data_IF_636796974323
#
_entry.id   IF_636796974323
#
_cell.length_a   1.000
_cell.length_b   1.000
_cell.length_c   1.000
_cell.angle_alpha   90.00
_cell.angle_beta   90.00
_cell.angle_gamma   90.00
#
_symmetry.space_group_name_H-M   'P 1'
#
loop_
_entity.id
_entity.type
_entity.pdbx_description
1 polymer ?
#
# COMPACT_ATOMS: atom_id res chain seq x y z
N UNK A 1 -10.51 19.29 -10.78
CA UNK A 1 -10.30 17.59 -11.46
C UNK A 1 -9.13 17.62 -12.25
N UNK A 2 -8.28 17.62 -12.51
CA UNK A 2 -7.21 17.35 -13.41
C UNK A 2 -7.29 16.77 -14.51
N UNK A 3 -7.21 17.04 -15.62
CA UNK A 3 -7.47 16.33 -16.70
C UNK A 3 -6.40 14.64 -16.80
N UNK A 4 -6.98 13.64 -17.01
CA UNK A 4 -6.28 12.13 -17.16
C UNK A 4 -6.20 12.15 -18.73
N UNK A 5 -5.36 11.88 -19.41
CA UNK A 5 -4.74 12.35 -20.34
C UNK A 5 -4.86 10.60 -21.02
N UNK A 6 -5.31 11.06 -22.50
CA UNK A 6 -5.58 9.75 -23.48
C UNK A 6 -4.73 9.29 -24.17
N UNK A 7 -4.43 8.45 -24.64
CA UNK A 7 -3.55 7.60 -25.24
C UNK A 7 -4.00 6.62 -25.85
N UNK A 8 -3.60 6.74 -28.08
CA UNK A 8 -4.06 6.12 -28.64
C UNK A 8 -3.05 4.55 -29.27
N UNK A 9 -4.18 3.34 -28.94
CA UNK A 9 -3.49 2.59 -29.60
C UNK A 9 -3.45 1.77 -30.73
N UNK A 10 -2.66 2.06 -32.17
CA UNK A 10 -3.02 1.67 -33.16
C UNK A 10 -2.56 -0.25 -33.46
N UNK A 11 -3.65 -0.97 -33.67
CA UNK A 11 -3.33 -2.30 -34.00
C UNK A 11 -4.08 -2.57 -35.56
N UNK A 12 -3.74 -3.77 -35.81
CA UNK A 12 -4.41 -4.37 -37.26
C UNK A 12 -6.02 -4.44 -37.16
N UNK A 13 -6.40 -4.32 -36.35
CA UNK A 13 -7.80 -4.25 -35.67
C UNK A 13 -8.50 -2.66 -35.87
N UNK A 14 -7.71 -2.00 -36.09
CA UNK A 14 -7.85 -0.49 -36.01
C UNK A 14 -7.50 0.23 -34.46
N UNK A 15 -7.84 1.30 -34.27
CA UNK A 15 -7.40 2.13 -33.38
C UNK A 15 -8.10 2.04 -31.98
N UNK A 16 -7.85 2.08 -30.38
CA UNK A 16 -8.17 2.19 -29.25
C UNK A 16 -7.76 3.30 -28.58
N UNK A 17 -8.97 4.15 -28.13
CA UNK A 17 -8.18 4.66 -27.39
C UNK A 17 -8.22 4.36 -25.65
N UNK A 18 -7.54 4.59 -24.57
CA UNK A 18 -7.69 4.45 -23.50
C UNK A 18 -7.56 5.80 -22.61
N UNK A 19 -7.82 6.31 -21.64
CA UNK A 19 -7.04 6.70 -20.30
C UNK A 19 -5.53 6.26 -20.23
N UNK A 20 -5.04 7.37 -19.54
CA UNK A 20 -3.39 6.68 -18.92
C UNK A 20 -3.74 5.33 -18.07
N UNK A 21 -4.64 5.39 -17.11
CA UNK A 21 -4.27 4.99 -15.92
C UNK A 21 -4.99 3.14 -16.41
N UNK A 22 -6.18 3.33 -17.11
CA UNK A 22 -6.42 1.86 -18.16
C UNK A 22 -5.17 1.21 -19.13
N UNK A 23 -4.63 2.36 -19.20
CA UNK A 23 -3.39 1.80 -20.24
C UNK A 23 -2.45 0.88 -19.64
N UNK A 24 -2.03 1.87 -18.43
CA UNK A 24 -0.95 1.10 -17.42
C UNK A 24 -1.26 -0.15 -16.83
N UNK A 25 -2.97 0.17 -16.72
CA UNK A 25 -4.10 -1.63 -16.14
C UNK A 25 -3.18 -2.91 -16.79
N UNK A 26 -3.22 -2.29 -18.31
CA UNK A 26 -3.32 -3.61 -19.78
C UNK A 26 -1.54 -4.36 -18.90
N UNK A 27 -1.26 -3.20 -18.82
CA UNK A 27 0.66 -3.66 -18.18
C UNK A 27 0.61 -4.52 -16.36
N UNK A 28 -0.69 -4.05 -15.98
CA UNK A 28 -0.74 -4.99 -14.46
C UNK A 28 0.29 -4.20 -13.58
N UNK A 29 -0.05 -2.68 -13.84
CA UNK A 29 0.09 -1.40 -13.26
C UNK A 29 -0.80 -0.99 -12.77
N UNK A 30 -0.86 -0.84 -11.25
CA UNK A 30 -2.15 -0.20 -10.31
C UNK A 30 -1.40 1.20 -9.44
N UNK A 31 -1.84 2.43 -9.39
CA UNK A 31 -1.42 3.54 -8.84
C UNK A 31 -2.41 3.55 -7.14
N UNK A 32 -1.86 3.54 -6.23
CA UNK A 32 -1.95 4.29 -4.97
C UNK A 32 -1.01 5.57 -4.61
N UNK A 33 -2.08 6.58 -5.59
CA UNK A 33 -1.81 7.93 -5.83
C UNK A 33 -2.39 9.44 -5.32
N UNK A 34 -2.91 8.46 -3.85
CA UNK A 34 -3.82 9.96 -3.05
C UNK A 34 -4.11 9.02 -1.51
N UNK A 35 -4.74 9.55 -0.71
CA UNK A 35 -5.24 8.98 0.61
C UNK A 35 -5.62 8.17 0.34
N UNK A 36 -5.61 6.66 1.38
CA UNK A 36 -6.30 5.70 1.63
C UNK A 36 -7.93 5.82 2.34
N UNK A 37 -8.82 5.74 1.02
CA UNK A 37 -9.99 5.65 1.68
C UNK A 37 -11.00 4.50 1.14
N UNK A 38 -12.36 4.68 1.61
CA UNK A 38 -13.16 3.61 0.98
C UNK A 38 -13.23 3.64 -0.48
N UNK A 39 -13.25 4.76 -0.78
CA UNK A 39 -13.23 4.75 -2.86
C UNK A 39 -11.72 4.37 -3.17
N UNK A 40 -10.83 4.88 -2.87
CA UNK A 40 -9.30 4.44 -3.62
C UNK A 40 -9.06 2.81 -3.05
N UNK A 41 -9.77 2.33 -1.90
CA UNK A 41 -9.59 0.85 -1.49
C UNK A 41 -10.40 0.09 -2.81
N UNK A 42 -11.77 0.26 -2.69
CA UNK A 42 -12.45 0.11 -3.56
C UNK A 42 -12.35 -0.40 -5.35
N UNK A 43 -11.33 0.68 -5.37
CA UNK A 43 -10.91 1.01 -6.68
C UNK A 43 -9.65 0.01 -7.34
N UNK A 44 -8.88 -0.11 -5.98
CA UNK A 44 -7.61 -0.90 -6.06
C UNK A 44 -7.73 -2.62 -5.81
N UNK A 45 -8.90 -2.99 -4.87
CA UNK A 45 -9.57 -4.42 -4.85
C UNK A 45 -10.06 -4.73 -5.98
N UNK A 46 -10.82 -3.53 -6.76
CA UNK A 46 -11.70 -4.08 -8.22
C UNK A 46 -10.89 -4.88 -9.41
N UNK A 47 -9.26 -3.41 -9.23
CA UNK A 47 -8.12 -4.04 -10.46
C UNK A 47 -7.17 -5.34 -9.73
N UNK A 48 -7.05 -5.32 -8.48
CA UNK A 48 -6.33 -6.65 -8.17
C UNK A 48 -7.31 -8.10 -8.64
N UNK A 49 -8.43 -8.39 -8.58
CA UNK A 49 -9.73 -9.05 -8.48
C UNK A 49 -9.64 -9.30 -9.83
N UNK A 50 -9.45 -8.37 -10.90
CA UNK A 50 -9.65 -8.22 -12.21
C UNK A 50 -8.21 -8.87 -12.74
N UNK A 51 -7.55 -8.02 -12.69
CA UNK A 51 -5.92 -8.62 -13.33
C UNK A 51 -5.87 -9.98 -12.91
N UNK A 52 -5.95 -10.51 -11.46
CA UNK A 52 -5.73 -11.87 -11.11
C UNK A 52 -6.77 -13.03 -12.30
N UNK A 53 -7.95 -12.40 -12.64
CA UNK A 53 -8.91 -13.19 -13.14
C UNK A 53 -8.45 -13.62 -14.85
N UNK A 54 -7.45 -12.01 -14.97
CA UNK A 54 -6.94 -12.69 -16.43
C UNK A 54 -5.70 -13.57 -16.04
N UNK A 55 -4.67 -13.50 -15.63
CA UNK A 55 -3.72 -14.52 -15.26
C UNK A 55 -2.93 -14.18 -14.15
N UNK A 56 -3.22 -15.56 -13.48
CA UNK A 56 -2.88 -15.72 -12.44
C UNK A 56 -1.18 -15.87 -11.70
N UNK A 57 -0.54 -16.11 -13.34
CA UNK A 57 0.82 -16.21 -12.91
C UNK A 57 1.37 -15.32 -13.49
N UNK A 58 1.11 -14.10 -13.88
CA UNK A 58 2.41 -13.00 -13.82
C UNK A 58 2.04 -11.92 -12.46
N UNK A 59 2.58 -11.41 -11.75
CA UNK A 59 2.91 -10.34 -10.79
C UNK A 59 1.94 -9.54 -11.34
N UNK A 60 1.29 -8.30 -10.15
CA UNK A 60 0.53 -7.44 -10.31
C UNK A 60 1.54 -5.66 -9.24
N UNK A 61 2.04 -5.42 -9.96
CA UNK A 61 2.56 -4.02 -9.64
C UNK A 61 1.93 -2.56 -9.23
N UNK A 62 1.87 -2.76 -7.76
CA UNK A 62 1.26 -1.71 -7.05
C UNK A 62 2.32 -0.92 -6.69
N UNK A 63 2.26 0.73 -7.29
CA UNK A 63 3.15 1.76 -7.26
C UNK A 63 2.20 2.73 -6.19
N UNK A 64 2.90 3.26 -5.04
CA UNK A 64 2.62 4.12 -4.09
C UNK A 64 3.21 5.36 -4.00
N UNK A 65 2.87 6.33 -3.72
CA UNK A 65 2.82 7.59 -3.58
C UNK A 65 1.43 7.72 -2.53
N UNK A 66 1.40 8.21 -1.37
CA UNK A 66 0.43 7.73 -0.37
C UNK A 66 0.46 8.63 0.80
N UNK A 67 0.40 9.60 1.69
CA UNK A 67 0.24 9.79 3.34
C UNK A 67 -0.63 8.78 3.91
N UNK A 68 -1.22 7.62 3.60
CA UNK A 68 -1.94 6.61 4.11
C UNK A 68 -3.05 7.15 4.35
N UNK A 69 -3.95 6.60 5.24
CA UNK A 69 -5.08 7.23 5.42
C UNK A 69 -6.09 6.01 6.41
N UNK A 70 -7.04 5.74 6.21
CA UNK A 70 -8.31 5.02 6.46
C UNK A 70 -7.42 3.31 7.20
N UNK A 71 -7.42 2.80 7.89
CA UNK A 71 -6.92 1.21 8.57
C UNK A 71 -7.80 0.51 7.95
N UNK A 72 -8.90 0.53 8.27
CA UNK A 72 -10.12 -0.48 7.77
C UNK A 72 -10.00 -0.40 6.07
N UNK A 73 -10.01 0.73 5.22
CA UNK A 73 -10.08 0.92 3.97
C UNK A 73 -8.09 0.19 3.23
N UNK A 74 -7.56 0.45 4.17
CA UNK A 74 -5.79 0.07 4.32
C UNK A 74 -5.90 -1.61 4.06
N UNK A 75 -6.48 -2.19 5.24
CA UNK A 75 -6.62 -3.71 5.30
C UNK A 75 -7.44 -4.52 4.61
N UNK A 76 -8.27 -3.81 3.72
CA UNK A 76 -9.40 -4.28 2.70
C UNK A 76 -8.73 -4.12 1.63
N UNK A 77 -7.48 -3.63 1.11
CA UNK A 77 -6.12 -3.88 0.28
C UNK A 77 -5.46 -4.64 0.95
N UNK A 78 -4.90 -4.98 1.44
CA UNK A 78 -3.39 -5.69 2.42
C UNK A 78 -4.40 -7.22 2.17
N UNK A 79 -5.37 -6.85 2.83
CA UNK A 79 -6.41 -8.74 2.84
C UNK A 79 -5.88 -9.10 1.11
N UNK A 80 -6.76 -8.54 0.66
CA UNK A 80 -7.09 -8.90 -1.09
C UNK A 80 -5.54 -8.95 -1.58
N UNK A 81 -4.67 -8.32 -1.42
CA UNK A 81 -3.13 -8.33 -2.11
C UNK A 81 -2.73 -9.96 -1.46
N UNK A 82 -2.85 -10.54 -0.29
CA UNK A 82 -2.72 -11.92 0.14
C UNK A 82 -3.70 -13.04 -0.10
N UNK A 83 -4.96 -12.61 -0.59
CA UNK A 83 -5.96 -13.50 -0.68
C UNK A 83 -5.99 -13.76 -2.77
N UNK A 84 -5.70 -12.65 -3.52
CA UNK A 84 -5.25 -13.19 -4.34
C UNK A 84 -3.81 -14.27 -5.08
N UNK A 85 -4.09 -15.03 -5.80
CA UNK A 85 -2.67 -15.97 -6.54
C UNK A 85 -1.63 -15.54 -6.85
N UNK A 86 -1.84 -13.96 -7.52
CA UNK A 86 -0.80 -13.42 -7.86
C UNK A 86 0.11 -12.85 -6.95
N UNK A 87 1.51 -12.50 -7.31
CA UNK A 87 2.31 -11.82 -6.40
C UNK A 87 1.68 -10.50 -6.50
N UNK A 88 1.77 -9.89 -5.33
CA UNK A 88 1.88 -8.06 -5.66
C UNK A 88 3.21 -7.51 -5.30
N UNK A 89 3.76 -6.86 -6.50
CA UNK A 89 5.01 -6.33 -6.48
C UNK A 89 4.20 -4.60 -5.67
N UNK A 90 5.02 -4.04 -4.84
CA UNK A 90 5.22 -2.91 -4.42
C UNK A 90 6.22 -2.00 -4.67
N UNK A 91 6.13 -0.58 -5.26
CA UNK A 91 6.93 0.27 -5.28
C UNK A 91 6.49 1.95 -4.74
N UNK A 92 7.41 2.58 -3.78
CA UNK A 92 7.29 3.61 -3.54
C UNK A 92 7.66 4.41 -4.45
N UNK A 93 6.91 5.61 -4.38
CA UNK A 93 7.52 6.56 -5.58
C UNK A 93 7.16 8.09 -4.89
N UNK A 94 8.14 8.64 -4.42
CA UNK A 94 7.52 10.00 -3.72
C UNK A 94 7.68 9.71 -2.39
N UNK A 95 6.48 9.02 -1.48
CA UNK A 95 5.88 8.80 -0.23
C UNK A 95 5.56 7.77 0.35
N UNK A 96 5.70 6.82 0.71
CA UNK A 96 4.62 5.58 1.36
C UNK A 96 4.40 5.73 3.32
N UNK A 97 3.64 7.12 3.50
CA UNK A 97 3.62 6.89 5.05
C UNK A 97 2.10 6.13 5.81
N UNK A 98 2.09 5.96 6.77
CA UNK A 98 1.32 5.29 7.56
C UNK A 98 0.77 3.84 6.87
N UNK A 99 -0.68 4.01 6.69
CA UNK A 99 -1.27 2.90 5.68
C UNK A 99 -0.54 2.38 4.74
N UNK A 100 0.09 3.67 3.92
CA UNK A 100 1.02 3.55 2.08
C UNK A 100 2.10 2.84 2.63
N UNK A 101 2.56 2.83 4.06
CA UNK A 101 4.26 2.20 4.16
C UNK A 101 3.88 0.69 4.93
N UNK A 102 2.57 0.26 5.43
CA UNK A 102 1.90 -0.77 5.76
C UNK A 102 1.59 -1.45 4.02
N UNK A 103 1.08 -1.00 3.53
CA UNK A 103 0.70 -1.76 2.22
C UNK A 103 2.05 -1.89 1.78
N UNK A 104 3.30 -0.68 1.65
CA UNK A 104 4.37 -1.34 0.26
C UNK A 104 5.51 -2.74 1.35
N UNK A 105 5.19 -2.76 2.58
CA UNK A 105 5.67 -3.80 3.39
C UNK A 105 5.30 -4.65 3.29
N UNK A 106 3.67 -4.77 2.81
CA UNK A 106 2.86 -5.71 2.43
C UNK A 106 3.19 -6.69 1.25
N UNK A 107 3.84 -6.42 0.11
CA UNK A 107 4.15 -6.69 -1.06
C UNK A 107 5.02 -7.83 -1.07
N UNK A 108 4.94 -8.85 -1.99
CA UNK A 108 5.67 -9.86 -1.91
C UNK A 108 7.34 -10.03 -1.56
N UNK A 109 7.58 -11.02 -0.77
CA UNK A 109 8.86 -10.90 -0.31
C UNK A 109 9.82 -10.96 -1.42
N UNK A 110 10.55 -10.04 -1.84
CA UNK A 110 11.81 -9.88 -2.57
C UNK A 110 11.21 -8.94 -4.02
N UNK A 111 9.80 -8.29 -3.55
CA UNK A 111 9.73 -7.40 -4.80
C UNK A 111 9.03 -6.60 -4.64
N UNK A 112 9.51 -6.12 -3.12
CA UNK A 112 8.95 -4.71 -2.37
C UNK A 112 10.07 -3.50 -2.54
N UNK A 113 9.76 -2.58 -3.24
CA UNK A 113 10.75 -1.34 -3.90
C UNK A 113 10.84 -0.29 -3.51
N UNK A 114 11.33 0.54 -3.36
CA UNK A 114 11.54 1.85 -3.06
C UNK A 114 12.33 2.84 -4.43
N UNK A 115 11.96 4.16 -5.00
CA UNK A 115 12.86 4.75 -5.50
C UNK A 115 14.02 5.43 -4.76
N UNK A 116 15.37 6.11 -4.87
CA UNK A 116 16.24 6.53 -4.29
C UNK A 116 15.30 7.63 -3.74
N UNK A 117 14.83 8.38 -3.95
CA UNK A 117 14.53 9.87 -3.01
C UNK A 117 13.00 9.56 -2.26
N UNK A 118 12.72 8.51 -2.49
CA UNK A 118 11.13 8.27 -1.67
C UNK A 118 11.57 7.96 -0.20
N UNK A 119 10.67 8.85 0.43
CA UNK A 119 10.47 8.94 1.56
C UNK A 119 9.34 7.42 2.55
N UNK A 120 9.60 6.43 3.52
CA UNK A 120 9.08 5.68 3.84
C UNK A 120 8.67 6.42 5.39
N UNK A 121 7.23 6.39 6.19
CA UNK A 121 7.10 6.75 7.19
C UNK A 121 5.97 5.69 7.79
N UNK A 122 6.69 4.85 9.21
CA UNK A 122 5.31 4.12 9.87
C UNK A 122 5.47 5.12 11.77
N UNK A 123 3.88 4.56 12.31
CA UNK A 123 3.91 5.14 12.91
C UNK A 123 2.57 4.59 13.47
N UNK A 124 2.00 4.30 14.86
CA UNK A 124 0.57 3.77 15.29
C UNK A 124 -0.69 3.95 14.42
N UNK A 125 -1.45 3.73 14.92
CA UNK A 125 -2.71 3.87 14.18
C UNK A 125 -3.61 5.27 15.21
N UNK A 126 -4.11 6.28 14.53
CA UNK A 126 -4.28 7.43 15.63
C UNK A 126 -6.30 7.21 15.36
N UNK A 127 -6.75 7.86 16.73
CA UNK A 127 -8.17 7.73 16.80
C UNK A 127 -8.51 8.60 17.63
N UNK A 128 -9.98 8.26 17.88
CA UNK A 128 -10.62 9.43 19.12
C UNK A 128 -12.27 8.81 19.00
N UNK A 129 -12.77 9.11 20.17
CA UNK A 129 -14.05 8.48 20.51
C UNK A 129 -14.60 9.88 21.36
N UNK A 130 -15.91 9.96 21.36
CA UNK A 130 -16.87 10.98 22.25
C UNK A 130 -18.35 10.16 22.69
N UNK A 131 -18.69 10.11 23.49
CA UNK A 131 -19.82 9.64 23.99
C UNK A 131 -19.74 9.45 25.53
N UNK A 132 -20.73 8.04 25.79
CA UNK A 132 -20.56 7.59 27.42
C UNK A 132 -19.38 7.05 27.81
N UNK A 133 -18.90 7.14 28.77
CA UNK A 133 -18.05 6.39 29.18
C UNK A 133 -17.71 4.77 28.89
N UNK A 134 -18.67 4.26 28.76
CA UNK A 134 -18.46 3.23 28.29
C UNK A 134 -18.08 2.66 26.81
N UNK A 135 -18.55 3.51 25.75
CA UNK A 135 -18.74 3.57 24.49
C UNK A 135 -16.98 4.07 24.02
N UNK A 136 -16.62 5.35 25.00
CA UNK A 136 -15.26 5.93 24.90
C UNK A 136 -14.17 4.49 25.18
N UNK A 137 -14.28 3.92 25.86
CA UNK A 137 -14.05 2.34 26.35
C UNK A 137 -13.94 1.62 25.02
N UNK A 138 -14.96 1.16 24.90
CA UNK A 138 -15.05 0.26 23.53
C UNK A 138 -14.12 0.59 22.39
N UNK A 139 -13.95 2.20 22.08
CA UNK A 139 -13.01 2.56 21.04
C UNK A 139 -11.76 2.59 21.54
N UNK A 140 -11.88 2.69 22.41
CA UNK A 140 -10.33 2.75 23.22
C UNK A 140 -9.48 1.46 22.93
N UNK A 141 -10.34 0.53 23.54
CA UNK A 141 -10.17 -0.93 23.47
C UNK A 141 -9.81 -1.39 21.83
N UNK A 142 -10.54 -1.08 20.67
CA UNK A 142 -10.53 -1.31 19.53
C UNK A 142 -9.46 -1.34 18.87
N UNK A 143 -8.65 0.39 19.29
CA UNK A 143 -7.60 1.10 18.54
C UNK A 143 -6.24 0.00 19.19
N UNK A 144 -6.75 -0.02 20.50
CA UNK A 144 -5.14 -0.97 20.91
C UNK A 144 -5.45 -2.07 20.34
N UNK A 145 -6.16 -2.66 20.26
CA UNK A 145 -6.46 -3.88 19.32
C UNK A 145 -5.96 -3.73 18.07
N UNK A 146 -6.42 -2.96 17.22
CA UNK A 146 -6.35 -2.69 15.39
C UNK A 146 -4.00 -2.29 15.60
N UNK A 147 -3.72 -1.30 16.77
CA UNK A 147 -2.02 -1.21 16.89
C UNK A 147 -1.59 -2.23 16.99
N UNK A 148 -1.91 -3.38 17.94
CA UNK A 148 -1.17 -4.52 18.45
C UNK A 148 -1.50 -5.58 16.37
N UNK A 149 -2.27 -5.75 16.29
CA UNK A 149 -2.53 -6.37 14.60
C UNK A 149 -1.61 -5.90 13.77
N UNK A 150 -1.55 -4.44 13.40
CA UNK A 150 -0.60 -3.86 12.57
C UNK A 150 0.72 -3.98 13.01
N UNK A 151 1.20 -4.22 14.27
CA UNK A 151 2.43 -4.07 14.67
C UNK A 151 3.03 -5.87 14.92
N UNK A 152 2.42 -6.64 14.81
CA UNK A 152 2.55 -8.34 14.13
C UNK A 152 2.52 -8.29 13.10
N UNK A 153 1.84 -7.60 11.95
CA UNK A 153 1.71 -7.67 10.78
C UNK A 153 2.92 -6.67 10.29
N UNK A 154 3.78 -5.67 10.57
CA UNK A 154 4.73 -5.40 10.30
C UNK A 154 5.70 -5.94 11.10
N UNK A 155 5.89 -6.83 12.28
CA UNK A 155 6.89 -7.69 12.42
C UNK A 155 7.13 -8.61 11.46
N UNK A 156 5.96 -9.31 10.93
CA UNK A 156 6.08 -10.30 9.71
C UNK A 156 6.71 -10.22 8.72
N UNK A 157 6.27 -9.02 8.29
CA UNK A 157 6.97 -8.56 7.01
C UNK A 157 8.09 -8.05 7.21
N UNK A 158 8.48 -7.51 7.90
CA UNK A 158 9.79 -6.66 7.88
C UNK A 158 11.03 -7.84 8.51
N UNK A 159 10.49 -8.83 9.36
CA UNK A 159 11.30 -9.76 10.24
C UNK A 159 12.01 -8.61 11.37
N UNK A 160 11.76 -7.64 12.01
CA UNK A 160 12.09 -7.08 13.17
C UNK A 160 11.17 -7.80 14.21
N UNK A 161 11.96 -7.82 15.23
CA UNK A 161 10.58 -8.47 16.76
C UNK A 161 9.94 -7.30 16.84
N UNK A 162 8.93 -7.96 17.11
CA UNK A 162 7.05 -7.09 17.45
C UNK A 162 7.67 -5.89 18.72
N UNK A 163 8.53 -6.03 19.36
CA UNK A 163 9.39 -4.61 20.25
C UNK A 163 9.73 -4.07 19.82
N UNK A 164 10.44 -4.00 18.85
CA UNK A 164 11.30 -3.23 17.83
C UNK A 164 10.32 -2.10 16.98
N UNK A 165 9.43 -3.25 16.73
CA UNK A 165 7.95 -2.56 16.01
C UNK A 165 7.30 -1.10 16.62
N UNK A 166 6.90 -1.98 17.74
CA UNK A 166 6.21 -1.35 18.77
C UNK A 166 6.22 -0.24 19.42
N UNK A 167 8.07 0.09 19.71
CA UNK A 167 8.78 1.32 20.19
C UNK A 167 9.11 2.19 19.02
N UNK A 168 9.54 1.85 17.65
CA UNK A 168 9.78 2.64 16.40
C UNK A 168 8.60 3.32 15.75
N UNK A 169 6.98 2.62 16.11
CA UNK A 169 5.40 3.04 15.15
C UNK A 169 5.03 4.16 16.69
N UNK A 170 5.56 4.07 17.80
CA UNK A 170 4.86 4.79 18.66
C UNK A 170 4.78 6.43 18.38
N UNK A 171 5.91 7.20 17.65
CA UNK A 171 5.47 8.17 16.76
C UNK A 171 6.56 8.42 15.22
N UNK A 172 5.85 9.24 15.01
CA UNK A 172 6.21 9.53 12.95
C UNK A 172 7.78 9.15 13.32
N UNK A 173 8.23 7.88 12.55
CA UNK A 173 9.52 7.22 12.21
C UNK A 173 9.37 7.08 10.64
N UNK A 174 10.20 8.59 10.12
CA UNK A 174 10.67 8.89 8.67
C UNK A 174 11.88 8.20 8.72
N UNK A 175 11.76 7.46 7.41
CA UNK A 175 13.23 6.67 6.82
C UNK A 175 13.26 6.89 5.45
N UNK A 176 14.52 7.20 4.99
CA UNK A 176 15.07 7.36 3.32
C UNK A 176 14.42 5.68 2.74
N UNK A 177 14.90 5.58 1.30
CA UNK A 177 13.87 4.12 0.68
C UNK A 177 15.62 3.60 1.00
N UNK A 178 16.84 3.86 1.33
CA UNK A 178 17.96 3.31 1.72
C UNK A 178 17.48 2.44 3.40
N UNK A 179 17.49 3.64 4.56
CA UNK A 179 16.97 2.95 5.78
C UNK A 179 15.80 2.23 5.70
N UNK A 180 15.06 2.36 5.10
CA UNK A 180 13.58 1.75 4.48
C UNK A 180 14.14 0.22 4.68
N UNK A 181 15.06 -0.28 3.62
CA UNK A 181 15.50 -1.05 2.93
C UNK A 181 16.11 -2.28 4.06
N UNK A 182 17.02 -1.28 4.69
CA UNK A 182 18.20 -1.92 6.28
C UNK A 182 16.99 -2.52 7.05
N UNK A 183 15.54 -2.00 7.16
CA UNK A 183 14.66 -1.77 8.42
C UNK A 183 13.85 -3.15 7.70
N UNK A 184 14.00 -3.39 6.53
CA UNK A 184 13.01 -4.94 6.11
C UNK A 184 11.79 -4.50 5.77
N UNK A 185 11.62 -2.88 5.29
CA UNK A 185 10.32 -2.72 4.88
C UNK A 185 9.93 -2.63 3.41
N UNK A 186 10.90 -2.75 2.99
CA UNK A 186 11.35 -3.12 1.30
C UNK A 186 12.83 -4.02 1.22
N UNK A 187 12.69 -4.70 -0.05
CA UNK A 187 13.71 -5.47 -0.28
C UNK A 187 14.80 -4.53 -1.29
N UNK A 188 14.28 -4.00 -1.90
CA UNK A 188 15.63 -3.28 -2.83
C UNK A 188 15.02 -1.70 -3.31
N UNK A 189 16.41 -0.80 -3.42
CA UNK A 189 16.23 0.57 -4.03
C UNK A 189 16.59 0.12 -5.35
N UNK A 190 15.97 0.83 -6.14
CA UNK A 190 16.05 0.83 -7.36
C UNK A 190 16.37 1.90 -8.11
N UNK A 191 17.57 2.11 -9.05
CA UNK A 191 17.45 3.71 -10.02
C UNK A 191 17.13 3.94 -11.41
N UNK A 192 16.99 2.55 -11.53
CA UNK A 192 16.60 2.71 -13.06
C UNK A 192 15.33 1.18 -13.47
N UNK A 193 14.71 1.03 -14.73
CA UNK A 193 13.77 0.26 -15.00
C UNK A 193 14.55 -0.87 -16.14
#
# INVERSE_FOLDING_TARGET
>A
MSLVPYVIESTSRGERSYDIFSRLLKERIIFLGEEVNDTSASLIVAQLLFLESEDTSKDIHLYINSPGGSVTAGMAIYDTMNYIKCDVSTMCIGMAASMGAFLLAGGAKGKRFALPNADVMIHQPSGGAQGQATEIQIVAEKILQTKKRLNEILAANTGQPYEVIERDTDRDNYMTAQEAMEYGLIDHVVTSR
#
